data_IF_163021625121
#
_entry.id   IF_163021625121
#
_cell.length_a   1.000
_cell.length_b   1.000
_cell.length_c   1.000
_cell.angle_alpha   90.00
_cell.angle_beta   90.00
_cell.angle_gamma   90.00
#
_symmetry.space_group_name_H-M   'P 1'
#
loop_
_entity.id
_entity.type
_entity.pdbx_description
1 polymer ?
#
# COMPACT_ATOMS: atom_id res chain seq x y z
N UNK A 1 7.62 -8.91 -6.63
CA UNK A 1 6.65 -9.21 -5.60
C UNK A 1 5.21 -8.92 -5.73
N UNK A 2 4.30 -9.55 -5.92
CA UNK A 2 2.91 -9.01 -6.54
C UNK A 2 1.97 -8.75 -5.28
N UNK A 3 1.56 -7.66 -5.65
CA UNK A 3 0.70 -7.11 -4.27
C UNK A 3 -0.59 -6.89 -4.66
N UNK A 4 -1.10 -7.51 -3.64
CA UNK A 4 -3.24 -7.72 -4.20
C UNK A 4 -3.57 -6.48 -3.16
N UNK A 5 -4.23 -5.15 -4.05
CA UNK A 5 -4.91 -4.05 -3.87
C UNK A 5 -6.34 -4.79 -3.12
N UNK A 6 -6.90 -3.45 -2.41
CA UNK A 6 -8.14 -3.81 -1.74
C UNK A 6 -9.42 -4.38 -2.52
N UNK A 7 -8.97 -3.87 -3.91
CA UNK A 7 -10.33 -4.28 -4.65
C UNK A 7 -9.88 -5.62 -5.35
N UNK A 8 -8.96 -6.00 -5.31
CA UNK A 8 -9.09 -7.56 -5.65
C UNK A 8 -7.71 -7.54 -6.54
N UNK A 9 -7.00 -6.13 -7.37
CA UNK A 9 -6.22 -5.95 -8.38
C UNK A 9 -4.95 -7.01 -7.99
N UNK A 10 -3.88 -7.18 -9.06
CA UNK A 10 -2.60 -7.29 -8.72
C UNK A 10 -1.40 -6.42 -9.43
N UNK A 11 -0.83 -6.31 -8.48
CA UNK A 11 0.32 -5.49 -9.35
C UNK A 11 2.04 -5.91 -9.48
N UNK A 12 2.39 -5.86 -9.91
CA UNK A 12 3.97 -6.38 -9.71
C UNK A 12 4.59 -5.44 -9.32
N UNK A 13 4.77 -4.95 -7.99
CA UNK A 13 5.42 -4.57 -7.16
C UNK A 13 6.91 -3.56 -7.89
N UNK A 14 7.75 -4.80 -8.34
CA UNK A 14 8.94 -5.21 -9.37
C UNK A 14 9.46 -4.30 -10.37
N UNK A 15 8.19 -3.89 -10.76
CA UNK A 15 8.61 -2.58 -12.22
C UNK A 15 7.75 -1.36 -11.55
N UNK A 16 8.10 -1.08 -10.83
CA UNK A 16 8.46 0.50 -10.17
C UNK A 16 9.34 0.46 -9.47
N UNK A 17 9.82 1.73 -8.84
CA UNK A 17 11.18 2.68 -8.70
C UNK A 17 11.11 3.09 -7.54
N UNK A 18 9.92 2.65 -6.61
CA UNK A 18 9.36 3.54 -4.99
C UNK A 18 8.50 3.33 -4.94
N UNK A 19 7.82 2.98 -3.59
CA UNK A 19 6.43 3.14 -2.72
C UNK A 19 6.41 4.52 -1.61
N UNK A 20 5.89 5.03 -2.16
CA UNK A 20 5.56 6.10 -1.01
C UNK A 20 4.35 6.78 -1.29
N UNK A 21 3.76 7.87 0.66
CA UNK A 21 2.73 8.28 0.98
C UNK A 21 2.54 9.85 0.01
N UNK A 22 1.04 9.62 -0.40
CA UNK A 22 0.63 11.14 -1.28
C UNK A 22 -0.64 11.39 -0.16
N UNK A 23 -0.39 12.71 0.30
CA UNK A 23 -2.26 12.91 0.52
C UNK A 23 -2.55 13.10 -0.59
N UNK A 24 -4.29 12.90 -0.83
CA UNK A 24 -4.82 12.77 -1.05
C UNK A 24 -5.91 13.40 -0.43
N UNK A 25 -6.91 15.40 -0.87
CA UNK A 25 -7.59 15.76 -0.20
C UNK A 25 -7.33 15.26 1.46
N UNK A 26 -8.53 14.41 2.28
CA UNK A 26 -7.84 14.38 3.75
C UNK A 26 -7.91 12.61 3.73
N UNK A 27 -6.97 11.85 3.22
CA UNK A 27 -6.58 10.86 3.02
C UNK A 27 -5.26 10.60 2.25
N UNK A 28 -4.90 9.47 2.49
CA UNK A 28 -3.25 9.46 2.67
C UNK A 28 -3.21 7.78 1.81
N UNK A 29 -2.46 8.14 0.36
CA UNK A 29 -2.54 6.88 -0.31
C UNK A 29 -0.97 6.19 -0.38
N UNK A 30 -0.97 4.97 -0.12
CA UNK A 30 0.36 4.87 -0.65
C UNK A 30 0.56 3.96 -2.00
N UNK A 31 1.44 4.91 -2.78
CA UNK A 31 1.23 4.29 -4.11
C UNK A 31 3.01 3.67 -4.61
N UNK A 32 2.87 3.34 -5.79
CA UNK A 32 3.74 2.56 -6.40
C UNK A 32 4.21 3.72 -7.75
N UNK A 33 5.76 4.24 -7.47
CA UNK A 33 5.46 5.65 -8.73
C UNK A 33 6.74 4.71 -9.51
N UNK A 34 6.78 4.88 -10.88
CA UNK A 34 7.65 4.53 -11.95
C UNK A 34 7.53 5.63 -12.97
N UNK A 35 9.01 6.05 -12.73
CA UNK A 35 8.78 7.65 -13.56
C UNK A 35 7.90 8.90 -12.87
N UNK A 36 7.39 9.05 -13.83
CA UNK A 36 6.32 10.26 -13.10
C UNK A 36 5.16 9.87 -13.12
N UNK A 37 4.72 8.61 -13.43
CA UNK A 37 3.31 8.06 -12.89
C UNK A 37 3.67 7.47 -11.70
N UNK A 38 2.31 7.08 -11.33
CA UNK A 38 1.90 6.30 -10.31
C UNK A 38 0.61 5.49 -10.07
N UNK A 39 0.68 4.49 -9.80
CA UNK A 39 -0.41 3.86 -8.88
C UNK A 39 -0.96 3.90 -7.55
N UNK A 40 -2.12 3.66 -7.06
CA UNK A 40 -2.27 3.73 -5.61
C UNK A 40 -2.26 2.35 -5.18
N UNK A 41 -2.00 1.60 -4.01
CA UNK A 41 -1.93 0.42 -3.74
C UNK A 41 -2.85 0.20 -2.91
N UNK A 42 -2.91 1.16 -2.24
CA UNK A 42 -4.03 1.86 -0.76
C UNK A 42 -4.67 2.78 -0.02
N UNK A 43 -5.58 3.21 0.16
CA UNK A 43 -6.03 4.21 0.84
C UNK A 43 -6.36 4.38 2.48
N UNK A 44 -5.49 4.96 2.95
CA UNK A 44 -5.79 5.21 4.42
C UNK A 44 -6.30 6.66 5.22
N UNK A 45 -6.98 6.80 6.20
CA UNK A 45 -7.30 8.05 6.65
C UNK A 45 -6.71 8.64 7.73
N UNK A 46 -5.46 7.36 8.28
CA UNK A 46 -4.37 8.27 8.82
C UNK A 46 -2.86 7.85 8.46
N UNK A 47 -2.26 8.86 8.75
CA UNK A 47 -0.78 8.85 7.91
C UNK A 47 -0.04 7.74 9.02
N UNK A 48 -0.15 7.32 9.89
CA UNK A 48 0.35 6.07 10.78
C UNK A 48 -0.15 5.15 10.46
N UNK A 49 -1.15 4.98 9.84
CA UNK A 49 -1.58 3.39 8.64
C UNK A 49 -0.84 3.01 7.72
N UNK A 50 -0.50 4.13 7.10
CA UNK A 50 0.34 4.16 5.60
C UNK A 50 1.40 3.68 6.12
N UNK A 51 2.21 4.21 7.21
CA UNK A 51 3.56 3.65 8.08
C UNK A 51 3.27 2.46 8.15
N UNK A 52 2.69 2.08 8.90
CA UNK A 52 2.54 -0.02 9.40
C UNK A 52 2.47 -0.17 8.10
N UNK A 53 1.79 0.05 6.70
CA UNK A 53 1.50 -0.46 5.57
C UNK A 53 2.87 -0.49 4.47
N UNK A 54 3.40 0.04 4.70
CA UNK A 54 4.77 0.38 4.19
C UNK A 54 5.37 -0.53 5.03
N UNK A 55 5.48 -0.86 6.11
CA UNK A 55 6.37 -1.59 7.25
C UNK A 55 6.09 -3.05 6.42
N UNK A 56 4.91 -3.58 6.55
CA UNK A 56 4.42 -4.60 6.42
C UNK A 56 4.96 -4.75 4.64
N UNK A 57 5.08 -4.01 3.39
CA UNK A 57 5.81 -4.07 2.23
C UNK A 57 7.16 -4.50 2.71
N UNK A 58 8.21 -3.75 3.20
CA UNK A 58 9.12 -3.56 3.79
C UNK A 58 9.65 -5.47 4.22
N UNK A 59 8.74 -5.53 5.14
CA UNK A 59 8.90 -6.56 5.69
C UNK A 59 8.97 -7.83 4.84
N UNK A 60 7.97 -8.01 4.22
CA UNK A 60 7.65 -8.94 3.09
C UNK A 60 8.68 -9.01 1.78
N UNK A 61 8.97 -8.21 1.35
CA UNK A 61 10.16 -7.76 0.40
C UNK A 61 11.38 -8.66 1.04
N UNK A 62 11.80 -8.12 2.78
CA UNK A 62 13.11 -8.72 3.29
C UNK A 62 12.99 -9.97 3.33
N UNK A 63 11.53 -10.39 3.33
CA UNK A 63 11.33 -12.13 4.14
C UNK A 63 11.41 -13.16 2.46
N UNK A 64 11.57 -12.28 1.15
CA UNK A 64 11.54 -13.08 0.12
C UNK A 64 10.55 -13.38 -0.44
N UNK A 65 9.47 -12.98 -0.11
CA UNK A 65 7.83 -13.27 -0.14
C UNK A 65 7.47 -12.81 -1.79
N UNK A 66 6.70 -13.96 -1.88
CA UNK A 66 6.55 -13.97 -3.82
C UNK A 66 4.98 -12.94 -3.78
N UNK A 67 4.32 -12.75 -3.02
CA UNK A 67 2.93 -12.09 -2.94
C UNK A 67 2.51 -11.49 -1.57
N UNK A 68 1.67 -10.72 -1.56
CA UNK A 68 1.06 -9.93 -0.45
C UNK A 68 -0.87 -9.03 -0.55
N UNK A 69 -1.21 -8.98 -0.05
CA UNK A 69 -2.34 -8.43 0.23
C UNK A 69 -2.29 -7.20 1.03
N UNK A 70 -2.39 -6.16 0.84
CA UNK A 70 -2.39 -4.42 1.19
C UNK A 70 -3.23 -5.26 2.27
N UNK A 71 -2.41 -4.57 3.47
CA UNK A 71 -3.60 -4.46 4.93
C UNK A 71 -4.74 -3.70 5.17
N UNK A 72 -5.76 -4.12 5.65
CA UNK A 72 -6.85 -3.17 5.63
C UNK A 72 -6.34 -2.63 7.35
N UNK A 73 -6.71 -1.33 7.39
CA UNK A 73 -6.27 -0.73 8.53
C UNK A 73 -7.38 -0.51 10.06
N UNK A 74 -6.93 -1.55 10.94
CA UNK A 74 -7.91 -2.00 11.92
C UNK A 74 -9.02 -0.48 12.42
N UNK A 75 -8.48 0.83 11.92
CA UNK A 75 -9.49 1.92 12.68
C UNK A 75 -10.40 1.92 11.76
N UNK A 76 -10.02 2.01 10.55
CA UNK A 76 -11.09 1.83 9.63
C UNK A 76 -12.17 0.87 9.26
N UNK A 77 -11.26 -0.71 9.69
CA UNK A 77 -12.21 -1.54 9.99
C UNK A 77 -12.76 -1.56 10.85
N UNK A 78 -12.80 -1.21 12.16
CA UNK A 78 -13.52 -0.91 13.50
C UNK A 78 -14.75 -0.09 12.67
N UNK A 79 -14.16 1.29 12.24
CA UNK A 79 -15.70 2.16 11.85
C UNK A 79 -17.12 1.47 10.73
N UNK A 80 -16.65 0.68 10.40
CA UNK A 80 -17.20 0.15 8.95
C UNK A 80 -18.32 -1.31 9.93
N UNK A 81 -17.94 -1.58 11.42
CA UNK A 81 -18.76 -2.19 12.24
C UNK A 81 -19.60 -1.50 13.07
#
# INVERSE_FOLDING_TARGET
>A
MWIQRHDGSLVNIEKFEAVNCIKVNDRYDICAFRGSSYISLASYKEEEQVEEAKTAIFYKMKNGDKAMTMPYCITDYGEDI
#
